data_IF_248291948739
#
_entry.id   IF_248291948739
#
_cell.length_a   1.000
_cell.length_b   1.000
_cell.length_c   1.000
_cell.angle_alpha   90.00
_cell.angle_beta   90.00
_cell.angle_gamma   90.00
#
_symmetry.space_group_name_H-M   'P 1'
#
loop_
_entity.id
_entity.type
_entity.pdbx_description
1 polymer ?
#
# COMPACT_ATOMS: atom_id res chain seq x y z
N UNK A 1 62.43 49.11 18.22
CA UNK A 1 62.28 47.82 18.42
C UNK A 1 61.16 47.10 17.64
N UNK A 2 61.11 46.74 16.32
CA UNK A 2 59.84 45.81 15.61
C UNK A 2 59.39 44.87 16.15
N UNK A 3 58.26 44.54 17.00
CA UNK A 3 57.31 43.79 16.95
C UNK A 3 56.40 43.44 15.84
N UNK A 4 56.18 42.55 16.02
CA UNK A 4 56.19 41.32 14.57
C UNK A 4 54.98 40.51 14.69
N UNK A 5 54.09 41.12 13.83
CA UNK A 5 52.69 40.98 12.76
C UNK A 5 52.52 39.29 13.48
N UNK A 6 51.49 38.95 14.50
CA UNK A 6 50.73 37.72 14.42
C UNK A 6 49.85 37.48 14.02
N UNK A 7 49.28 36.78 12.83
CA UNK A 7 48.32 36.59 12.37
C UNK A 7 47.48 35.68 13.06
N UNK A 8 45.95 35.57 12.75
CA UNK A 8 45.23 34.71 13.71
C UNK A 8 44.90 33.41 13.19
N UNK A 9 44.60 31.94 13.01
CA UNK A 9 43.41 31.25 12.06
C UNK A 9 42.15 31.06 13.11
N UNK A 10 41.18 31.67 12.18
CA UNK A 10 39.83 30.93 12.17
C UNK A 10 39.23 29.89 13.26
N UNK A 11 38.81 29.99 14.03
CA UNK A 11 38.03 28.79 14.66
C UNK A 11 36.38 28.81 14.58
N UNK A 12 36.34 29.50 12.98
CA UNK A 12 34.76 30.08 12.91
C UNK A 12 34.30 28.68 12.28
N UNK A 13 35.00 27.37 11.72
CA UNK A 13 34.75 26.67 10.57
C UNK A 13 34.01 25.31 10.91
N UNK A 14 33.68 25.57 12.44
CA UNK A 14 33.39 23.90 12.76
C UNK A 14 31.63 24.21 13.46
N UNK A 15 31.33 25.03 13.29
CA UNK A 15 29.97 25.13 14.40
C UNK A 15 28.90 25.30 13.38
N UNK A 16 28.93 25.61 12.13
CA UNK A 16 27.83 25.79 10.93
C UNK A 16 27.85 24.50 10.27
N UNK A 17 28.73 23.89 10.16
CA UNK A 17 28.53 22.29 9.65
C UNK A 17 27.92 21.22 10.26
N UNK A 18 27.89 22.04 11.90
CA UNK A 18 26.95 21.19 12.88
C UNK A 18 25.34 21.17 12.87
N UNK A 19 25.07 22.73 12.50
CA UNK A 19 23.77 23.03 11.87
C UNK A 19 22.39 22.30 11.33
N UNK A 20 23.23 22.07 10.09
CA UNK A 20 22.64 21.48 9.09
C UNK A 20 22.74 19.58 8.96
N UNK A 21 23.23 19.62 9.77
CA UNK A 21 23.18 17.80 10.41
C UNK A 21 21.97 17.49 10.93
N UNK A 22 21.40 18.29 11.51
CA UNK A 22 20.31 18.06 12.62
C UNK A 22 19.06 17.95 11.86
N UNK A 23 18.90 18.56 10.21
CA UNK A 23 17.68 18.70 9.47
C UNK A 23 17.50 17.58 8.49
N UNK A 24 18.11 16.30 8.18
CA UNK A 24 18.30 15.45 7.66
C UNK A 24 18.23 14.16 8.40
N UNK A 25 16.85 13.58 8.07
CA UNK A 25 16.76 11.88 8.53
C UNK A 25 17.82 11.35 7.88
N UNK A 26 18.57 10.32 8.72
CA UNK A 26 18.76 9.24 8.38
C UNK A 26 18.29 8.02 7.70
N UNK A 27 18.82 7.56 6.66
CA UNK A 27 17.99 6.01 6.59
C UNK A 27 17.65 5.23 7.44
N UNK A 28 18.58 5.22 8.64
CA UNK A 28 18.39 4.25 9.86
C UNK A 28 17.77 5.00 10.58
N UNK A 29 17.15 6.30 10.95
CA UNK A 29 16.43 6.80 11.97
C UNK A 29 15.12 6.31 10.99
N UNK A 30 14.77 6.27 9.54
CA UNK A 30 13.57 5.79 8.89
C UNK A 30 13.73 4.48 9.14
N UNK A 31 14.76 3.49 8.93
CA UNK A 31 14.13 2.09 8.83
C UNK A 31 13.68 1.54 10.59
N UNK A 32 14.27 2.65 10.95
CA UNK A 32 13.95 2.02 12.65
C UNK A 32 12.48 2.44 13.19
N UNK A 33 11.60 3.39 12.56
CA UNK A 33 10.51 3.69 12.51
C UNK A 33 9.32 3.25 11.84
N UNK A 34 9.97 2.48 10.78
CA UNK A 34 8.83 1.13 9.59
C UNK A 34 8.38 0.25 10.72
N UNK A 35 7.32 -0.42 10.88
CA UNK A 35 6.67 -1.51 11.61
C UNK A 35 7.31 -2.52 10.76
N UNK A 36 7.37 -2.85 9.43
CA UNK A 36 8.00 -4.30 8.65
C UNK A 36 9.29 -4.01 8.15
N UNK A 37 10.42 -3.86 8.93
CA UNK A 37 12.03 -3.93 8.63
C UNK A 37 12.34 -5.34 7.59
N UNK A 38 11.39 -5.32 6.40
CA UNK A 38 11.69 -6.17 5.52
C UNK A 38 12.40 -5.63 3.98
N UNK A 39 13.43 -6.42 3.65
CA UNK A 39 14.28 -5.95 2.41
C UNK A 39 14.84 -4.88 2.30
N UNK A 40 15.38 -4.66 3.47
CA UNK A 40 16.90 -3.22 3.80
C UNK A 40 17.46 -3.10 2.76
N UNK A 41 17.92 -3.81 1.52
CA UNK A 41 18.92 -3.58 0.72
C UNK A 41 18.04 -2.73 -0.43
N UNK A 42 16.95 -3.34 -0.81
CA UNK A 42 15.94 -2.64 -1.89
C UNK A 42 15.89 -1.02 -1.35
N UNK A 43 15.32 -1.16 -0.23
CA UNK A 43 15.03 -0.15 0.60
C UNK A 43 16.07 0.86 0.53
N UNK A 44 17.36 0.72 1.21
CA UNK A 44 18.78 1.46 0.97
C UNK A 44 19.13 2.06 -0.12
N UNK A 45 18.99 0.96 -1.29
CA UNK A 45 19.34 1.69 -3.10
C UNK A 45 17.78 2.37 -3.43
N UNK A 46 16.65 2.54 -2.77
CA UNK A 46 15.96 3.65 -2.69
C UNK A 46 15.79 5.10 -2.49
N UNK A 47 15.84 4.95 -0.74
CA UNK A 47 16.62 5.84 -0.33
C UNK A 47 18.17 6.50 -0.95
N UNK A 48 18.73 6.12 -1.28
CA UNK A 48 20.22 6.67 -2.04
C UNK A 48 19.78 7.31 -3.49
N UNK A 49 18.62 6.56 -3.89
CA UNK A 49 18.21 7.65 -5.07
C UNK A 49 17.55 8.67 -5.04
N UNK A 50 17.08 9.13 -3.50
CA UNK A 50 16.31 9.99 -3.42
C UNK A 50 17.01 11.13 -2.92
N UNK A 51 16.32 12.38 -3.43
CA UNK A 51 16.77 13.56 -3.01
C UNK A 51 17.48 13.95 -1.55
N UNK A 52 17.89 15.27 -0.94
CA UNK A 52 17.67 15.32 0.52
C UNK A 52 16.76 15.43 0.77
N UNK A 53 15.64 16.70 -0.10
CA UNK A 53 14.20 17.21 0.18
C UNK A 53 13.62 15.85 0.34
N UNK A 54 13.08 15.09 -0.30
CA UNK A 54 12.34 13.85 -0.64
C UNK A 54 12.40 13.21 0.52
N UNK A 55 14.19 12.80 0.79
CA UNK A 55 14.16 12.20 2.06
C UNK A 55 13.44 12.59 3.53
N UNK A 56 13.35 13.99 3.29
CA UNK A 56 13.08 15.09 4.71
C UNK A 56 11.61 14.80 4.73
N UNK A 57 11.33 15.23 3.45
CA UNK A 57 9.37 14.81 3.10
C UNK A 57 8.83 13.41 3.69
N UNK A 58 9.69 12.33 2.85
CA UNK A 58 9.57 10.78 3.09
C UNK A 58 9.20 10.62 4.23
N UNK A 59 10.25 11.24 5.15
CA UNK A 59 10.18 10.69 6.64
C UNK A 59 9.02 12.04 7.72
N UNK A 60 8.77 12.84 7.07
CA UNK A 60 7.92 13.61 7.94
C UNK A 60 6.28 12.87 7.83
N UNK A 61 5.91 12.44 7.03
CA UNK A 61 4.94 11.84 6.71
C UNK A 61 4.90 10.75 6.64
N UNK A 62 6.19 9.76 7.43
CA UNK A 62 6.07 8.22 7.58
C UNK A 62 5.16 8.26 9.22
N UNK A 63 5.06 9.12 10.20
CA UNK A 63 4.06 9.03 11.22
C UNK A 63 2.39 8.56 10.60
N UNK A 64 2.31 9.80 10.35
CA UNK A 64 0.53 9.41 9.34
C UNK A 64 0.52 8.15 8.77
N UNK A 65 1.28 7.72 7.76
CA UNK A 65 0.73 6.28 6.61
C UNK A 65 1.00 5.77 8.07
N UNK A 66 2.08 5.48 9.16
CA UNK A 66 1.43 4.52 9.96
C UNK A 66 0.73 4.82 11.06
N UNK A 67 -0.24 5.52 11.43
CA UNK A 67 -1.25 5.96 11.83
C UNK A 67 -2.35 5.07 11.38
N UNK A 68 -2.39 5.34 9.86
CA UNK A 68 -3.02 5.35 9.09
C UNK A 68 -3.22 3.74 8.88
N UNK A 69 -2.17 3.00 8.67
CA UNK A 69 -1.80 1.57 8.55
C UNK A 69 -2.53 0.43 9.91
N UNK A 70 -2.30 1.48 10.97
CA UNK A 70 -2.84 0.68 12.41
C UNK A 70 -4.41 1.42 12.30
N UNK A 71 -5.08 2.36 11.61
CA UNK A 71 -6.48 2.88 11.46
C UNK A 71 -7.15 1.44 11.30
N UNK A 72 -6.59 1.38 10.15
CA UNK A 72 -7.09 0.13 8.98
C UNK A 72 -6.78 -1.68 9.36
N UNK A 73 -6.92 -1.19 11.02
CA UNK A 73 -6.46 -2.40 10.91
C UNK A 73 -5.35 -3.67 10.09
N UNK A 74 -4.26 -3.22 9.19
CA UNK A 74 -3.87 -4.12 8.54
C UNK A 74 -2.91 -4.85 9.24
N UNK A 75 -2.55 -6.03 9.04
CA UNK A 75 -1.62 -6.82 9.55
C UNK A 75 -0.57 -6.49 8.99
N UNK A 76 0.86 -6.61 10.49
CA UNK A 76 2.07 -6.12 9.15
C UNK A 76 2.21 -6.65 8.27
N UNK A 77 1.81 -7.88 7.61
CA UNK A 77 2.05 -8.35 6.49
C UNK A 77 1.77 -7.54 5.00
N UNK A 78 0.84 -7.30 5.45
CA UNK A 78 0.29 -5.96 4.42
C UNK A 78 0.52 -4.28 4.40
N UNK A 79 1.10 -4.65 5.23
CA UNK A 79 2.30 -2.81 5.15
C UNK A 79 3.02 -2.93 4.16
N UNK A 80 2.74 -1.95 3.54
CA UNK A 80 4.22 -2.08 1.88
C UNK A 80 5.37 -2.50 2.32
N UNK A 81 6.12 -2.90 1.34
CA UNK A 81 7.58 -2.85 1.70
C UNK A 81 8.19 -1.17 1.46
N UNK A 82 8.95 -0.44 2.49
CA UNK A 82 9.58 0.34 2.43
C UNK A 82 10.19 0.89 0.86
N UNK A 83 10.80 -0.13 0.56
CA UNK A 83 11.36 0.27 -0.88
C UNK A 83 10.56 0.79 -2.16
N UNK A 84 8.57 -0.21 -1.85
CA UNK A 84 8.04 0.43 -2.60
C UNK A 84 7.24 1.24 -2.56
N UNK A 85 7.65 1.37 -0.78
CA UNK A 85 6.71 3.25 -0.44
C UNK A 85 7.79 4.05 -1.45
N UNK A 86 8.89 4.06 -1.14
CA UNK A 86 9.36 5.09 -1.39
C UNK A 86 10.07 5.40 -3.15
N UNK A 87 10.37 4.07 -3.95
CA UNK A 87 9.99 4.19 -5.36
C UNK A 87 8.88 4.53 -5.71
N UNK A 88 7.43 4.77 -5.23
CA UNK A 88 6.79 4.82 -5.37
C UNK A 88 5.81 6.86 -4.88
N UNK A 89 6.91 7.18 -4.05
CA UNK A 89 6.89 8.52 -4.01
C UNK A 89 5.72 8.55 -3.13
N UNK A 90 5.19 7.52 -2.05
CA UNK A 90 3.95 7.61 -1.83
C UNK A 90 3.86 8.63 -0.37
N UNK A 91 4.72 9.39 -0.11
CA UNK A 91 4.56 10.33 1.27
C UNK A 91 4.00 11.99 0.67
N UNK A 92 3.57 11.62 -0.87
CA UNK A 92 3.13 12.56 -1.80
C UNK A 92 1.62 12.15 -2.19
N UNK A 93 1.31 10.87 -1.58
CA UNK A 93 0.32 10.31 -1.82
C UNK A 93 -0.74 10.96 -0.94
N UNK A 94 -2.01 11.35 -0.98
CA UNK A 94 -3.11 12.08 -0.63
C UNK A 94 -3.35 11.07 0.63
N UNK A 95 -2.98 10.61 1.73
CA UNK A 95 -3.48 10.45 2.96
C UNK A 95 -5.06 10.94 2.94
N UNK A 96 -5.65 10.19 2.28
CA UNK A 96 -7.17 10.43 1.78
C UNK A 96 -7.82 11.01 3.17
N UNK A 97 -7.93 12.32 3.49
CA UNK A 97 -8.69 13.34 4.28
C UNK A 97 -10.58 13.08 3.01
N UNK A 98 -11.15 11.96 4.20
CA UNK A 98 -12.62 11.97 4.19
C UNK A 98 -13.35 12.98 3.19
N UNK A 99 -13.63 12.39 1.87
CA UNK A 99 -14.69 13.06 1.19
C UNK A 99 -15.39 11.89 0.40
N UNK A 100 -14.53 11.02 0.47
CA UNK A 100 -15.46 9.76 -0.68
C UNK A 100 -15.51 8.51 0.30
N UNK A 101 -16.26 7.63 1.03
CA UNK A 101 -17.38 6.64 1.14
C UNK A 101 -16.07 5.59 0.72
N UNK A 102 -14.96 4.86 1.06
CA UNK A 102 -14.14 4.17 -0.01
C UNK A 102 -15.22 2.95 -0.86
N UNK A 103 -15.62 2.87 -1.64
CA UNK A 103 -15.93 2.17 -2.38
C UNK A 103 -15.52 0.76 -2.55
N UNK A 104 -16.38 -0.06 -1.63
CA UNK A 104 -15.64 -1.37 -1.87
C UNK A 104 -15.16 -2.07 -2.73
N UNK A 105 -13.49 -1.82 -2.28
CA UNK A 105 -13.07 -2.91 -3.48
C UNK A 105 -13.64 -3.93 -3.68
N UNK A 106 -13.50 -4.17 -4.96
CA UNK A 106 -14.43 -5.46 -5.50
C UNK A 106 -13.71 -6.24 -5.14
N UNK A 107 -14.45 -7.20 -4.43
CA UNK A 107 -13.36 -8.88 -4.20
C UNK A 107 -12.72 -9.15 -5.68
N UNK A 108 -11.61 -9.08 -5.50
CA UNK A 108 -10.74 -9.85 -6.13
C UNK A 108 -11.53 -11.09 -6.94
N UNK A 109 -12.63 -11.14 -7.66
CA UNK A 109 -12.68 -12.27 -8.04
C UNK A 109 -11.72 -13.72 -8.65
N UNK A 110 -11.63 -14.13 -8.43
CA UNK A 110 -10.20 -15.16 -8.57
C UNK A 110 -10.88 -16.04 -9.69
N UNK A 111 -11.31 -15.88 -10.91
CA UNK A 111 -11.45 -16.98 -11.66
C UNK A 111 -12.56 -15.90 -12.68
N UNK A 112 -12.64 -16.57 -14.20
CA UNK A 112 -14.23 -16.18 -14.45
C UNK A 112 -15.10 -16.53 -13.84
N UNK A 113 -16.04 -15.67 -14.32
CA UNK A 113 -17.75 -15.83 -13.32
C UNK A 113 -18.20 -16.64 -13.62
N UNK A 114 -18.83 -17.80 -13.04
CA UNK A 114 -19.51 -18.97 -13.47
C UNK A 114 -20.59 -18.91 -14.68
N UNK A 115 -21.23 -17.73 -14.90
CA UNK A 115 -21.89 -17.65 -16.12
C UNK A 115 -20.91 -17.44 -17.29
N UNK A 116 -19.96 -17.29 -17.59
CA UNK A 116 -19.15 -17.14 -18.74
C UNK A 116 -18.90 -18.07 -19.35
N UNK A 117 -19.23 -19.78 -19.30
CA UNK A 117 -18.71 -21.04 -19.89
C UNK A 117 -19.76 -21.82 -19.23
N UNK A 118 -20.18 -22.39 -20.36
CA UNK A 118 -21.64 -23.52 -20.59
C UNK A 118 -21.23 -24.05 -19.11
N UNK A 119 -20.07 -25.07 -18.99
CA UNK A 119 -19.56 -25.86 -18.48
C UNK A 119 -19.48 -25.04 -16.98
N UNK A 120 -19.17 -24.01 -17.00
CA UNK A 120 -19.36 -23.61 -15.52
C UNK A 120 -20.71 -23.15 -14.82
N UNK A 121 -21.77 -22.96 -15.41
CA UNK A 121 -23.11 -23.29 -15.45
C UNK A 121 -23.58 -24.33 -14.94
N UNK A 122 -23.09 -25.52 -15.37
CA UNK A 122 -23.31 -26.54 -15.12
C UNK A 122 -22.94 -27.17 -14.04
N UNK A 123 -21.45 -27.05 -13.87
CA UNK A 123 -21.19 -27.04 -12.82
C UNK A 123 -21.52 -26.28 -11.13
N UNK A 124 -21.80 -24.69 -11.77
CA UNK A 124 -22.58 -24.05 -10.68
C UNK A 124 -23.75 -24.70 -10.38
N UNK A 125 -24.47 -24.77 -11.59
CA UNK A 125 -25.90 -25.24 -10.84
C UNK A 125 -26.40 -26.53 -10.78
N UNK A 126 -25.46 -27.61 -10.45
CA UNK A 126 -25.02 -29.10 -9.66
C UNK A 126 -24.91 -28.46 -8.22
N UNK A 127 -24.13 -27.06 -8.11
CA UNK A 127 -23.80 -27.10 -6.81
C UNK A 127 -24.85 -26.57 -6.23
N UNK A 128 -25.28 -25.57 -6.55
CA UNK A 128 -26.50 -25.11 -6.06
C UNK A 128 -27.67 -25.70 -5.60
N UNK A 129 -28.05 -26.70 -6.30
CA UNK A 129 -29.36 -27.79 -6.16
C UNK A 129 -30.31 -27.36 -7.97
N UNK A 130 -29.27 -26.50 -8.61
CA UNK A 130 -30.61 -25.94 -9.95
C UNK A 130 -29.96 -27.65 -10.69
N UNK A 131 -29.51 -27.92 -10.77
CA UNK A 131 -29.27 -29.34 -11.60
C UNK A 131 -28.46 -28.59 -13.07
N UNK A 132 -28.54 -30.10 -13.86
CA UNK A 132 -28.89 -29.26 -15.65
C UNK A 132 -29.42 -28.55 -16.01
N UNK A 133 -28.52 -27.91 -17.78
CA UNK A 133 -29.65 -27.28 -18.49
C UNK A 133 -30.97 -28.43 -19.17
N UNK A 134 -32.30 -27.68 -19.29
CA UNK A 134 -33.13 -28.58 -19.40
C UNK A 134 -33.11 -28.26 -20.83
N UNK A 135 -33.40 -29.54 -21.64
CA UNK A 135 -33.52 -29.66 -23.20
C UNK A 135 -34.31 -28.48 -23.58
N UNK A 136 -34.32 -27.68 -24.60
CA UNK A 136 -34.63 -26.62 -25.18
C UNK A 136 -34.80 -25.32 -24.18
N UNK A 137 -34.34 -25.28 -22.80
CA UNK A 137 -33.99 -23.94 -22.15
C UNK A 137 -32.82 -23.35 -23.04
N UNK A 138 -32.78 -21.94 -23.17
CA UNK A 138 -31.56 -21.28 -23.17
C UNK A 138 -30.71 -21.42 -22.57
N UNK A 139 -29.18 -20.74 -22.88
CA UNK A 139 -28.71 -20.14 -21.81
C UNK A 139 -28.53 -19.50 -21.02
N UNK A 140 -29.65 -18.17 -21.20
CA UNK A 140 -30.35 -17.58 -20.06
C UNK A 140 -30.92 -18.05 -19.46
N UNK A 141 -32.23 -18.66 -19.50
CA UNK A 141 -33.21 -19.54 -18.78
C UNK A 141 -32.55 -20.30 -17.91
N UNK A 142 -31.41 -20.95 -18.25
CA UNK A 142 -30.23 -21.62 -17.50
C UNK A 142 -29.96 -20.61 -16.22
N UNK A 143 -28.95 -20.02 -17.18
CA UNK A 143 -28.58 -18.55 -15.62
C UNK A 143 -29.38 -17.88 -14.93
N UNK A 144 -30.53 -17.77 -15.30
CA UNK A 144 -31.14 -16.97 -14.44
C UNK A 144 -31.54 -18.06 -13.19
N UNK A 145 -31.91 -19.53 -13.35
CA UNK A 145 -32.25 -20.83 -12.71
C UNK A 145 -31.27 -21.20 -11.74
N UNK A 146 -30.30 -20.72 -12.27
CA UNK A 146 -29.00 -20.83 -11.08
C UNK A 146 -28.69 -19.41 -10.59
N UNK A 147 -28.73 -18.48 -10.69
CA UNK A 147 -29.05 -17.24 -10.38
C UNK A 147 -30.35 -17.07 -9.05
N UNK A 148 -31.34 -17.18 -9.37
CA UNK A 148 -32.50 -17.74 -8.68
C UNK A 148 -32.08 -17.98 -7.32
N UNK A 149 -31.81 -19.39 -7.23
CA UNK A 149 -31.22 -20.49 -6.67
C UNK A 149 -30.47 -19.67 -5.92
N UNK A 150 -29.58 -19.25 -6.00
CA UNK A 150 -28.68 -18.29 -5.48
C UNK A 150 -28.72 -17.38 -4.47
N UNK A 151 -29.80 -16.80 -4.98
CA UNK A 151 -30.60 -15.62 -4.18
C UNK A 151 -31.23 -15.91 -3.02
N UNK A 152 -31.97 -16.99 -3.48
CA UNK A 152 -32.96 -17.85 -2.40
C UNK A 152 -31.98 -18.22 -1.42
N UNK A 153 -30.62 -18.94 -1.17
CA UNK A 153 -30.01 -19.61 -0.64
C UNK A 153 -29.17 -18.24 0.04
N UNK A 154 -28.37 -16.76 -0.48
CA UNK A 154 -28.43 -15.96 0.31
C UNK A 154 -29.61 -15.40 1.28
N UNK A 155 -30.93 -15.68 0.73
CA UNK A 155 -31.99 -15.00 1.86
C UNK A 155 -32.17 -16.06 3.06
N UNK A 156 -31.72 -17.18 3.14
CA UNK A 156 -31.62 -17.87 4.30
C UNK A 156 -30.37 -17.52 5.10
N UNK A 157 -29.20 -16.91 4.79
CA UNK A 157 -28.50 -16.81 5.20
C UNK A 157 -27.90 -15.38 6.30
N UNK A 158 -28.97 -14.25 6.47
CA UNK A 158 -29.52 -13.25 7.24
C UNK A 158 -30.34 -13.42 8.22
#
# INVERSE_FOLDING_TARGET
MTHPVQSAPTAQRSQVNRLVDQCIPTFEDFWSAWPRREAKKAALRAWGKLSTTKQIAAFQALPDHIAQWRKEGRARCHIPHPATWLNGERWEDELGGDVFPPLPKPKRQSGPPWWTSHVLMERKGREVGAGPARPGETTEQYKARIQAVLDENQHYEA
#
